data_IF_437861161435
#
_entry.id   IF_437861161435
#
_cell.length_a   1.000
_cell.length_b   1.000
_cell.length_c   1.000
_cell.angle_alpha   90.00
_cell.angle_beta   90.00
_cell.angle_gamma   90.00
#
_symmetry.space_group_name_H-M   'P 1'
#
loop_
_entity.id
_entity.type
_entity.pdbx_description
1 polymer ?
#
# COMPACT_ATOMS: atom_id res chain seq x y z
N UNK A 1 26.62 -34.95 29.72
CA UNK A 1 26.21 -34.50 28.17
C UNK A 1 24.75 -34.57 27.84
N UNK A 2 23.66 -34.26 28.74
CA UNK A 2 22.27 -34.00 28.75
C UNK A 2 21.91 -32.82 28.90
N UNK A 3 22.77 -31.90 29.48
CA UNK A 3 21.73 -30.35 29.82
C UNK A 3 21.98 -29.31 28.77
N UNK A 4 22.83 -29.58 27.61
CA UNK A 4 23.30 -28.90 26.44
C UNK A 4 21.87 -28.66 25.36
N UNK A 5 21.46 -29.84 25.19
CA UNK A 5 20.50 -30.04 24.23
C UNK A 5 19.35 -29.46 24.38
N UNK A 6 19.34 -29.16 25.95
CA UNK A 6 17.72 -28.65 26.36
C UNK A 6 17.74 -27.26 26.03
N UNK A 7 18.97 -26.33 26.33
CA UNK A 7 19.12 -25.17 26.10
C UNK A 7 18.57 -24.75 24.92
N UNK A 8 19.16 -25.24 23.47
CA UNK A 8 19.43 -25.33 22.18
C UNK A 8 18.06 -25.24 21.73
N UNK A 9 16.96 -26.71 22.66
CA UNK A 9 15.99 -26.71 22.03
C UNK A 9 15.03 -25.66 22.00
N UNK A 10 14.91 -25.01 23.44
CA UNK A 10 14.17 -23.48 23.49
C UNK A 10 14.49 -22.76 23.02
N UNK A 11 15.50 -22.13 22.18
CA UNK A 11 16.32 -20.82 22.00
C UNK A 11 15.36 -20.95 20.41
N UNK A 12 14.92 -22.33 19.89
CA UNK A 12 14.42 -22.09 18.56
C UNK A 12 12.94 -22.09 18.68
N UNK A 13 12.66 -22.46 19.62
CA UNK A 13 11.14 -21.96 19.97
C UNK A 13 10.94 -20.94 19.91
N UNK A 14 11.24 -19.74 20.52
CA UNK A 14 11.26 -18.51 20.92
C UNK A 14 11.70 -17.19 19.88
N UNK A 15 12.22 -18.26 18.40
CA UNK A 15 12.18 -17.61 17.05
C UNK A 15 11.12 -17.34 16.27
N UNK A 16 10.10 -18.26 16.22
CA UNK A 16 8.71 -18.83 15.50
C UNK A 16 8.08 -17.29 15.38
N UNK A 17 7.62 -16.60 16.73
CA UNK A 17 6.92 -15.60 17.37
C UNK A 17 6.66 -14.45 16.39
N UNK A 18 8.16 -13.96 15.78
CA UNK A 18 8.05 -12.59 15.66
C UNK A 18 7.79 -12.48 14.15
N UNK A 19 6.08 -12.75 13.75
CA UNK A 19 5.68 -12.57 12.90
C UNK A 19 5.03 -10.78 12.98
N UNK A 20 5.84 -10.22 12.49
CA UNK A 20 5.20 -8.27 13.14
C UNK A 20 3.96 -8.14 12.12
N UNK A 21 2.69 -8.16 12.52
CA UNK A 21 1.83 -8.13 12.09
C UNK A 21 2.01 -6.82 11.36
N UNK A 22 2.08 -6.34 10.32
CA UNK A 22 2.03 -5.34 9.82
C UNK A 22 0.63 -4.35 9.37
N UNK A 23 0.70 -4.08 11.03
CA UNK A 23 -0.66 -2.83 11.02
C UNK A 23 -0.73 -1.90 10.26
N UNK A 24 -1.54 -1.99 8.77
CA UNK A 24 -1.47 -1.02 7.83
C UNK A 24 -2.65 -0.46 8.44
N UNK A 25 -2.11 1.14 9.88
CA UNK A 25 -2.96 1.83 10.03
C UNK A 25 -3.19 2.44 8.73
N UNK A 26 -5.28 2.69 9.21
CA UNK A 26 -5.77 3.17 8.56
C UNK A 26 -4.70 4.51 7.85
N UNK A 27 -4.96 4.66 6.58
CA UNK A 27 -4.33 6.31 5.94
C UNK A 27 -4.88 6.93 5.84
N UNK A 28 -4.71 8.04 6.90
CA UNK A 28 -5.82 9.31 7.06
C UNK A 28 -6.47 9.72 5.66
N UNK A 29 -7.40 9.85 5.68
CA UNK A 29 -8.19 10.24 4.95
C UNK A 29 -7.64 11.46 3.87
N UNK A 30 -6.52 11.22 3.25
CA UNK A 30 -6.31 12.83 2.08
C UNK A 30 -7.44 14.31 2.23
N UNK A 31 -7.28 15.24 2.79
CA UNK A 31 -8.02 16.40 2.41
C UNK A 31 -8.63 16.46 1.08
N UNK A 32 -9.99 17.13 0.82
CA UNK A 32 -10.60 17.35 -0.31
C UNK A 32 -9.53 18.11 -1.00
N UNK A 33 -9.87 17.54 -2.79
CA UNK A 33 -8.95 18.54 -3.62
C UNK A 33 -9.26 19.26 -4.16
N UNK A 34 -9.25 20.38 -4.05
CA UNK A 34 -9.96 21.91 -4.61
C UNK A 34 -9.45 21.67 -6.45
N UNK A 35 -10.37 21.14 -7.44
CA UNK A 35 -10.02 21.21 -8.74
C UNK A 35 -9.37 19.52 -8.62
N UNK A 36 -7.88 19.64 -9.27
CA UNK A 36 -7.42 18.35 -10.01
C UNK A 36 -6.06 18.30 -8.70
N UNK A 37 -5.39 16.88 -8.23
CA UNK A 37 -4.30 16.66 -7.78
C UNK A 37 -3.57 15.80 -8.55
N UNK A 38 -2.38 15.56 -9.02
CA UNK A 38 -1.63 14.65 -9.30
C UNK A 38 -0.19 14.44 -8.24
N UNK A 39 -0.12 13.66 -7.56
CA UNK A 39 0.76 12.87 -6.53
C UNK A 39 1.51 11.63 -7.42
N UNK A 40 2.90 12.00 -7.94
CA UNK A 40 3.56 10.71 -7.72
C UNK A 40 3.69 9.74 -6.75
N UNK A 41 3.32 8.43 -6.59
CA UNK A 41 3.29 7.70 -5.38
C UNK A 41 4.44 6.20 -5.60
N UNK A 42 5.23 6.41 -6.97
CA UNK A 42 6.18 5.65 -6.77
C UNK A 42 7.10 6.31 -8.43
N UNK A 43 8.16 4.88 -8.62
CA UNK A 43 8.99 5.57 -10.02
C UNK A 43 7.68 5.20 -10.56
N UNK A 44 7.90 6.42 -11.66
CA UNK A 44 6.49 6.71 -12.87
C UNK A 44 5.25 6.09 -13.07
N UNK A 45 4.75 6.25 -11.43
CA UNK A 45 3.28 5.59 -10.90
C UNK A 45 3.11 6.98 -10.28
N UNK A 46 1.54 7.09 -10.60
CA UNK A 46 1.20 8.68 -10.27
C UNK A 46 -0.39 8.09 -9.95
N UNK A 47 -0.88 9.14 -9.28
CA UNK A 47 -3.08 9.06 -9.18
C UNK A 47 -2.96 10.36 -8.93
N UNK A 48 -4.30 10.54 -9.75
CA UNK A 48 -5.07 11.90 -10.43
C UNK A 48 -5.98 11.90 -9.35
N UNK A 49 -6.87 12.68 -8.75
CA UNK A 49 -7.83 12.97 -8.39
C UNK A 49 -8.24 14.00 -8.79
N UNK A 50 -9.83 14.26 -9.00
CA UNK A 50 -10.52 14.75 -9.13
C UNK A 50 -12.06 14.57 -8.60
N UNK A 51 -12.30 15.59 -8.05
CA UNK A 51 -14.08 15.81 -7.39
C UNK A 51 -14.44 14.71 -6.57
N UNK A 52 -13.53 14.15 -6.06
CA UNK A 52 -13.99 12.38 -5.41
C UNK A 52 -13.45 11.23 -6.03
N UNK A 53 -13.27 11.18 -7.35
CA UNK A 53 -12.80 9.85 -7.75
C UNK A 53 -10.88 10.37 -8.17
N UNK A 54 -10.39 9.06 -8.00
CA UNK A 54 -8.85 8.88 -8.77
C UNK A 54 -8.86 7.53 -9.40
N UNK A 55 -8.06 8.28 -10.17
CA UNK A 55 -7.48 7.21 -11.40
C UNK A 55 -5.85 7.39 -11.33
N UNK A 56 -5.34 6.28 -12.01
CA UNK A 56 -3.95 5.58 -11.60
C UNK A 56 -3.41 5.40 -12.90
N UNK A 57 -2.29 5.98 -13.32
CA UNK A 57 -1.36 6.46 -14.42
C UNK A 57 -0.13 5.65 -14.25
N UNK A 58 0.46 5.29 -15.39
CA UNK A 58 2.25 4.46 -15.50
C UNK A 58 2.39 5.19 -16.43
N UNK A 59 4.07 5.69 -16.78
CA UNK A 59 4.45 6.81 -17.42
C UNK A 59 5.45 5.59 -17.90
N UNK A 60 5.96 5.34 -19.22
CA UNK A 60 6.75 4.79 -20.01
C UNK A 60 7.29 4.80 -21.07
N UNK A 61 8.12 4.96 -21.28
CA UNK A 61 9.09 5.51 -22.79
C UNK A 61 8.20 5.56 -23.75
N UNK A 62 7.39 4.57 -24.09
CA UNK A 62 6.73 4.07 -24.93
C UNK A 62 5.28 4.76 -25.02
N UNK A 63 4.99 5.28 -23.64
CA UNK A 63 3.68 6.13 -23.75
C UNK A 63 2.85 6.27 -22.11
N UNK A 64 1.88 6.44 -22.25
CA UNK A 64 1.00 6.00 -20.68
C UNK A 64 -0.05 5.19 -20.69
N UNK A 65 0.26 3.95 -19.83
CA UNK A 65 -1.06 3.71 -19.74
C UNK A 65 -2.08 3.53 -18.07
N UNK A 66 -3.08 3.79 -18.44
CA UNK A 66 -4.54 4.87 -17.50
C UNK A 66 -5.13 3.85 -16.91
N UNK A 67 -5.38 3.71 -15.77
CA UNK A 67 -6.62 2.43 -15.45
C UNK A 67 -7.11 3.72 -14.58
N UNK A 68 -9.19 3.78 -14.81
CA UNK A 68 -10.05 4.58 -14.61
C UNK A 68 -10.90 3.58 -14.23
N UNK A 69 -11.45 3.35 -13.09
CA UNK A 69 -12.78 2.51 -12.66
C UNK A 69 -14.02 2.74 -13.74
N UNK A 70 -13.94 2.04 -14.55
CA UNK A 70 -15.41 2.06 -15.29
C UNK A 70 -16.81 2.71 -15.06
N UNK A 71 -17.34 2.26 -13.67
CA UNK A 71 -18.25 3.06 -13.13
C UNK A 71 -17.33 4.02 -11.61
N UNK A 72 -18.48 5.27 -11.85
CA UNK A 72 -17.91 6.24 -11.00
C UNK A 72 -18.10 6.32 -9.62
N UNK A 73 -18.77 5.17 -8.87
CA UNK A 73 -19.05 4.67 -8.20
C UNK A 73 -17.75 4.20 -7.61
N UNK A 74 -17.35 2.93 -8.11
CA UNK A 74 -15.85 2.55 -8.18
C UNK A 74 -14.79 3.42 -7.43
N UNK A 75 -14.73 4.66 -8.81
CA UNK A 75 -13.79 5.22 -8.49
C UNK A 75 -13.83 6.39 -7.48
N UNK A 76 -14.70 6.53 -6.41
CA UNK A 76 -14.87 7.30 -4.96
C UNK A 76 -13.85 6.83 -4.32
N UNK A 77 -13.01 7.48 -3.80
CA UNK A 77 -11.91 7.69 -2.50
C UNK A 77 -12.86 7.38 -1.68
N UNK A 78 -12.21 6.08 -0.71
CA UNK A 78 -12.67 5.26 0.35
C UNK A 78 -12.70 6.83 1.27
N UNK A 79 -14.23 7.16 2.07
CA UNK A 79 -13.83 8.07 3.02
C UNK A 79 -13.92 7.05 4.18
#
# INVERSE_FOLDING_TARGET
MRIHALCSLLAVLVAVTARAADSSAPTALKAPVLGHEVTQVGPDYYTFRYTGTRSVFLVTDAGVIVTDPIEAAAARVAR
#
